data_IF_024939233163
#
_entry.id   IF_024939233163
#
_cell.length_a   1.000
_cell.length_b   1.000
_cell.length_c   1.000
_cell.angle_alpha   90.00
_cell.angle_beta   90.00
_cell.angle_gamma   90.00
#
_symmetry.space_group_name_H-M   'P 1'
#
loop_
_entity.id
_entity.type
_entity.pdbx_description
1 polymer ?
#
# COMPACT_ATOMS: atom_id res chain seq x y z
N UNK A 1 4.67 4.28 17.17
CA UNK A 1 3.61 4.70 16.08
C UNK A 1 4.59 4.98 14.36
N UNK A 2 5.13 6.21 14.62
CA UNK A 2 5.95 6.68 13.59
C UNK A 2 6.94 5.25 12.58
N UNK A 3 7.41 4.78 13.42
CA UNK A 3 8.66 3.87 12.44
C UNK A 3 8.15 2.01 11.82
N UNK A 4 6.99 2.05 12.00
CA UNK A 4 6.69 0.99 11.32
C UNK A 4 6.34 1.07 10.19
N UNK A 5 5.02 2.42 10.31
CA UNK A 5 4.77 2.71 8.90
C UNK A 5 5.76 3.03 8.18
N UNK A 6 6.83 3.39 8.50
CA UNK A 6 8.19 3.40 7.42
C UNK A 6 8.82 2.95 7.23
N UNK A 7 8.38 1.32 7.70
CA UNK A 7 9.06 0.15 7.61
C UNK A 7 8.61 -0.62 6.33
N UNK A 8 7.21 -0.60 6.74
CA UNK A 8 5.65 -0.93 5.46
C UNK A 8 6.05 -0.37 4.59
N UNK A 9 6.22 0.95 4.31
CA UNK A 9 6.57 2.04 2.84
C UNK A 9 7.73 1.42 2.02
N UNK A 10 9.02 1.15 3.27
CA UNK A 10 10.21 0.69 2.92
C UNK A 10 10.22 -0.93 2.04
N UNK A 11 8.96 -1.53 2.47
CA UNK A 11 8.81 -2.97 1.35
C UNK A 11 8.07 -3.06 0.52
N UNK A 12 7.01 -1.83 0.39
CA UNK A 12 6.38 -1.52 -0.60
C UNK A 12 7.17 -1.25 -1.85
N UNK A 13 8.09 -0.44 -1.71
CA UNK A 13 9.01 0.34 -2.49
C UNK A 13 10.17 -0.61 -2.53
N UNK A 14 10.78 -1.72 -2.10
CA UNK A 14 11.46 -2.41 -2.70
C UNK A 14 11.09 -3.76 -3.45
N UNK A 15 10.14 -3.65 -2.99
CA UNK A 15 9.28 -4.74 -3.97
C UNK A 15 8.80 -4.11 -5.39
N UNK A 16 8.50 -2.89 -5.47
CA UNK A 16 8.37 -2.14 -6.44
C UNK A 16 9.99 -1.96 -7.15
N UNK A 17 10.71 -1.62 -6.93
CA UNK A 17 11.93 -1.61 -7.35
C UNK A 17 12.59 -2.23 -7.57
N UNK A 18 12.61 -3.48 -6.99
CA UNK A 18 13.09 -5.46 -8.06
C UNK A 18 12.14 -5.66 -8.91
N UNK A 19 11.07 -4.67 -9.22
CA UNK A 19 10.05 -5.15 -10.42
C UNK A 19 9.61 -4.18 -11.96
N UNK A 20 10.10 -2.95 -11.47
CA UNK A 20 10.24 -1.95 -12.25
C UNK A 20 11.25 -1.83 -13.40
N UNK A 21 10.66 -2.18 -14.40
CA UNK A 21 11.52 -1.97 -15.88
C UNK A 21 11.30 -0.28 -15.94
N UNK A 22 12.00 0.31 -15.57
CA UNK A 22 12.48 1.78 -15.52
C UNK A 22 12.73 2.40 -16.47
N UNK A 23 12.77 1.56 -18.01
CA UNK A 23 12.84 2.34 -19.42
C UNK A 23 11.37 2.11 -19.95
N UNK A 24 10.65 1.36 -19.23
CA UNK A 24 9.01 1.65 -19.70
C UNK A 24 8.14 2.49 -18.39
N UNK A 25 8.88 3.71 -18.09
CA UNK A 25 7.80 4.18 -16.73
C UNK A 25 6.82 5.31 -17.72
N UNK A 26 7.43 5.90 -18.75
CA UNK A 26 5.98 7.07 -19.64
C UNK A 26 4.99 6.67 -19.34
N UNK A 27 4.24 7.56 -18.69
CA UNK A 27 2.50 7.59 -18.42
C UNK A 27 2.39 6.60 -17.22
N UNK A 28 3.36 6.21 -16.71
CA UNK A 28 2.73 5.41 -14.99
C UNK A 28 2.99 6.30 -13.83
N UNK A 29 1.47 5.56 -12.84
CA UNK A 29 1.66 5.89 -12.29
C UNK A 29 1.52 5.39 -11.13
N UNK A 30 1.79 5.91 -9.64
CA UNK A 30 1.63 5.10 -8.56
C UNK A 30 0.36 6.14 -7.61
N UNK A 31 -0.48 5.08 -7.36
CA UNK A 31 -2.07 5.82 -6.86
C UNK A 31 -1.63 5.39 -5.40
N UNK A 32 -2.15 7.05 -4.23
CA UNK A 32 -1.84 5.90 -3.09
C UNK A 32 -3.46 6.87 -2.48
N UNK A 33 -4.47 6.00 -1.89
CA UNK A 33 -5.31 6.32 -1.00
C UNK A 33 -5.40 7.52 -0.28
N UNK A 34 -5.88 8.38 0.04
CA UNK A 34 -5.68 9.73 1.04
C UNK A 34 -6.56 8.72 2.77
N UNK A 35 -6.94 7.78 2.66
CA UNK A 35 -7.26 7.22 3.49
C UNK A 35 -6.04 6.47 4.18
N UNK A 36 -4.64 6.78 3.31
CA UNK A 36 -3.96 6.10 3.75
C UNK A 36 -2.52 6.61 5.20
N UNK A 37 -2.05 6.83 5.82
CA UNK A 37 -1.47 7.07 6.89
C UNK A 37 -0.58 8.46 6.45
N UNK A 38 -0.47 9.49 6.92
CA UNK A 38 0.08 10.72 6.54
C UNK A 38 1.35 10.12 5.95
N UNK A 39 2.19 9.46 7.09
CA UNK A 39 3.50 9.21 6.97
C UNK A 39 3.66 8.16 5.88
N UNK A 40 3.25 7.32 5.53
CA UNK A 40 3.32 6.13 4.58
C UNK A 40 3.07 6.80 3.01
N UNK A 41 2.52 8.40 2.92
CA UNK A 41 2.55 8.42 2.00
C UNK A 41 3.57 9.55 2.10
N UNK A 42 4.40 10.24 2.75
CA UNK A 42 5.05 10.98 2.38
C UNK A 42 6.41 10.21 2.06
N UNK A 43 6.91 8.98 3.06
CA UNK A 43 7.68 7.73 2.46
C UNK A 43 7.44 7.01 1.38
N UNK A 44 6.48 6.96 0.55
CA UNK A 44 6.19 6.45 -0.57
C UNK A 44 6.54 7.91 -1.49
N UNK A 45 5.88 9.34 -0.96
CA UNK A 45 6.79 10.71 -2.29
C UNK A 45 8.14 10.36 -2.08
N UNK A 46 8.67 10.12 -0.93
CA UNK A 46 10.22 10.70 -0.87
C UNK A 46 11.03 9.69 -1.97
N UNK A 47 10.68 8.37 -1.55
CA UNK A 47 11.01 7.54 -2.14
C UNK A 47 10.88 7.62 -3.95
N UNK A 48 9.64 7.77 -4.48
CA UNK A 48 9.29 8.07 -5.86
C UNK A 48 10.39 8.77 -6.45
N UNK A 49 10.57 9.94 -5.94
CA UNK A 49 10.92 11.28 -6.70
C UNK A 49 11.84 10.68 -7.06
N UNK A 50 13.03 10.67 -6.98
CA UNK A 50 14.72 10.24 -7.12
C UNK A 50 14.36 9.24 -8.26
N UNK A 51 13.45 8.58 -8.57
CA UNK A 51 13.07 7.46 -9.24
C UNK A 51 12.33 7.84 -10.56
N UNK A 52 11.76 9.60 -10.94
CA UNK A 52 10.99 10.06 -11.55
C UNK A 52 9.68 9.62 -11.64
N UNK A 53 8.86 8.92 -10.62
CA UNK A 53 7.93 8.20 -10.48
C UNK A 53 6.84 9.31 -10.23
N UNK A 54 5.51 9.45 -11.00
CA UNK A 54 4.20 10.39 -10.61
C UNK A 54 4.15 9.40 -9.75
N UNK A 55 3.85 10.64 -8.36
CA UNK A 55 2.55 9.93 -7.56
C UNK A 55 1.51 10.59 -7.45
N UNK A 56 0.12 10.07 -7.22
CA UNK A 56 -1.20 10.29 -7.75
C UNK A 56 -1.90 10.65 -6.28
N UNK A 57 -1.98 11.14 -5.15
CA UNK A 57 -3.24 10.85 -4.07
C UNK A 57 -4.23 11.16 -4.06
N UNK A 58 -5.23 10.81 -3.84
CA UNK A 58 -6.42 10.69 -4.13
C UNK A 58 -7.57 9.55 -3.62
N UNK A 59 -8.57 10.15 -3.63
CA UNK A 59 -10.33 9.36 -3.01
C UNK A 59 -10.36 8.34 -4.45
N UNK A 60 -11.41 7.29 -4.00
CA UNK A 60 -12.64 6.55 -4.89
C UNK A 60 -12.49 6.97 -6.45
N UNK A 61 -12.97 8.50 -6.37
CA UNK A 61 -13.43 9.16 -7.34
C UNK A 61 -12.51 9.50 -8.35
N UNK A 62 -11.28 10.13 -7.76
CA UNK A 62 -10.30 10.32 -8.12
C UNK A 62 -9.53 9.07 -8.84
N UNK A 63 -9.30 7.95 -8.28
CA UNK A 63 -8.85 6.47 -8.61
C UNK A 63 -9.82 6.31 -10.64
N UNK A 64 -10.43 6.78 -10.21
CA UNK A 64 -11.78 6.39 -11.90
C UNK A 64 -11.51 7.51 -12.48
N UNK A 65 -11.00 8.42 -12.29
CA UNK A 65 -10.97 9.64 -13.52
C UNK A 65 -9.90 9.80 -14.09
N UNK A 66 -8.52 8.95 -13.04
CA UNK A 66 -7.24 8.23 -13.61
C UNK A 66 -7.11 7.92 -15.01
N UNK A 67 -6.78 8.33 -15.75
CA UNK A 67 -6.70 7.58 -17.57
C UNK A 67 -5.62 6.88 -17.74
N UNK A 68 -4.21 7.49 -16.79
CA UNK A 68 -2.75 6.94 -17.00
C UNK A 68 -3.22 5.35 -16.75
N UNK A 69 -1.72 4.34 -16.90
CA UNK A 69 -1.49 3.22 -16.28
C UNK A 69 -1.46 3.43 -15.03
N UNK A 70 -1.53 2.65 -14.16
CA UNK A 70 -0.74 2.19 -12.73
C UNK A 70 0.02 1.14 -12.80
N UNK A 71 1.16 1.76 -12.18
CA UNK A 71 1.92 0.93 -11.90
C UNK A 71 1.62 -0.21 -10.36
N UNK A 72 1.30 0.79 -9.36
CA UNK A 72 0.64 -0.17 -8.36
C UNK A 72 -0.59 1.17 -7.45
N UNK A 73 -1.54 0.45 -6.66
CA UNK A 73 -2.29 1.17 -6.03
C UNK A 73 -2.16 0.76 -4.71
N UNK A 74 -2.05 2.03 -3.82
CA UNK A 74 -1.75 1.59 -2.38
C UNK A 74 -3.27 2.29 -1.46
N UNK A 75 -3.26 1.02 -0.93
CA UNK A 75 -4.68 1.00 0.08
C UNK A 75 -4.84 0.85 1.43
N UNK A 76 -5.43 1.68 2.44
CA UNK A 76 -5.42 1.67 3.80
C UNK A 76 -6.55 0.71 4.33
N UNK A 77 -6.14 -0.79 5.21
CA UNK A 77 -7.50 -1.09 5.52
C UNK A 77 -7.01 -1.66 7.33
N UNK A 78 -7.81 -1.08 8.12
CA UNK A 78 -9.24 0.04 8.19
C UNK A 78 -7.79 1.30 7.85
N UNK A 79 -8.65 2.85 7.35
CA UNK A 79 -8.37 3.87 7.00
C UNK A 79 -7.88 4.52 7.66
N UNK A 80 -7.10 5.27 7.70
CA UNK A 80 -6.43 6.60 9.00
C UNK A 80 -7.16 7.01 10.00
N UNK A 81 -8.44 7.45 10.08
CA UNK A 81 -9.48 7.64 10.74
C UNK A 81 -10.27 6.67 11.46
N UNK A 82 -10.00 5.17 10.89
CA UNK A 82 -10.64 3.88 11.74
C UNK A 82 -11.56 3.53 10.84
N UNK A 83 -11.59 4.63 9.83
CA UNK A 83 -12.87 3.72 8.73
C UNK A 83 -12.74 2.73 8.19
N UNK A 84 -14.10 1.93 8.03
CA UNK A 84 -13.72 -0.01 7.36
C UNK A 84 -14.80 -0.07 6.38
N UNK A 85 -13.85 0.66 5.24
CA UNK A 85 -14.62 0.59 3.59
C UNK A 85 -14.01 -0.56 2.83
N UNK A 86 -14.98 -1.56 2.17
CA UNK A 86 -14.47 -2.65 1.20
C UNK A 86 -13.53 -2.27 0.07
N UNK A 87 -12.18 -2.42 0.06
CA UNK A 87 -11.70 -2.01 -1.09
C UNK A 87 -11.53 -2.34 -2.10
N UNK A 88 -12.47 -3.75 -2.44
CA UNK A 88 -12.46 -4.61 -3.20
C UNK A 88 -12.90 -3.97 -4.81
N UNK A 89 -13.63 -2.80 -4.91
CA UNK A 89 -13.96 -2.32 -5.75
C UNK A 89 -12.88 -1.30 -6.42
N UNK A 90 -11.96 -0.68 -5.41
CA UNK A 90 -11.01 -0.38 -5.73
C UNK A 90 -9.25 -1.25 -6.61
N UNK A 91 -9.61 -2.05 -5.46
CA UNK A 91 -8.45 -2.84 -6.18
C UNK A 91 -8.74 -3.36 -7.68
N UNK A 92 -10.12 -4.04 -7.79
CA UNK A 92 -10.72 -4.21 -9.34
C UNK A 92 -10.59 -3.10 -10.29
N UNK A 93 -10.36 -1.66 -9.50
CA UNK A 93 -10.11 -0.55 -10.55
C UNK A 93 -8.04 -0.46 -10.82
N UNK A 94 -7.52 -0.56 -9.98
CA UNK A 94 -6.18 -0.89 -9.97
C UNK A 94 -5.86 -1.58 -10.99
N UNK A 95 -6.70 -3.09 -10.91
CA UNK A 95 -6.20 -4.14 -11.74
C UNK A 95 -6.71 -4.07 -13.32
N UNK A 96 -7.26 -3.27 -13.68
CA UNK A 96 -7.86 -3.19 -14.69
C UNK A 96 -7.33 -2.20 -15.53
N UNK A 97 -6.27 -1.25 -14.63
CA UNK A 97 -5.49 -0.37 -15.41
C UNK A 97 -3.81 -1.42 -15.10
N UNK A 98 -3.84 -2.46 -15.12
CA UNK A 98 -2.81 -2.97 -15.16
C UNK A 98 -1.54 -2.91 -13.74
N UNK A 99 -2.52 -2.11 -13.04
CA UNK A 99 -1.86 -2.00 -12.15
C UNK A 99 -1.63 -2.85 -10.46
N UNK A 100 -0.81 -3.19 -9.87
CA UNK A 100 -0.81 -4.45 -8.84
C UNK A 100 -1.14 -3.35 -7.45
N UNK A 101 -2.06 -4.39 -7.00
CA UNK A 101 -2.82 -3.65 -5.45
C UNK A 101 -2.39 -4.03 -4.51
N UNK A 102 -1.87 -2.58 -3.41
CA UNK A 102 -0.95 -2.72 -2.60
C UNK A 102 -1.88 -2.65 -1.24
N UNK A 103 -2.55 -3.94 -0.21
CA UNK A 103 -3.63 -3.33 0.94
C UNK A 103 -2.55 -3.29 2.51
N UNK A 104 -2.48 -2.05 2.70
CA UNK A 104 -1.70 -1.50 4.22
C UNK A 104 -2.67 -2.19 5.17
N UNK A 105 -2.73 -3.21 6.31
CA UNK A 105 -3.26 -3.94 7.04
C UNK A 105 -2.80 -3.60 8.21
N UNK A 106 -3.69 -3.66 8.99
CA UNK A 106 -3.71 -3.62 10.67
C UNK A 106 -3.86 -5.14 10.84
N UNK A 107 -2.82 -6.03 11.20
CA UNK A 107 -2.89 -7.67 11.06
C UNK A 107 -4.31 -7.93 12.22
N UNK A 108 -4.29 -7.21 13.56
CA UNK A 108 -5.17 -7.74 14.41
C UNK A 108 -6.52 -7.41 14.10
N UNK A 109 -7.00 -6.75 13.18
CA UNK A 109 -8.18 -6.08 11.99
C UNK A 109 -8.26 -7.62 11.59
N UNK A 110 -8.06 -8.16 11.13
CA UNK A 110 -8.32 -9.38 10.04
C UNK A 110 -8.93 -11.12 11.20
N UNK A 111 -8.68 -10.65 12.60
CA UNK A 111 -9.49 -11.51 12.85
C UNK A 111 -10.80 -11.64 13.03
N UNK A 112 -11.21 -10.52 12.26
CA UNK A 112 -12.98 -9.68 12.44
C UNK A 112 -13.03 -9.42 10.90
N UNK A 113 -12.37 -8.57 10.18
CA UNK A 113 -12.11 -8.37 8.62
C UNK A 113 -11.77 -8.94 7.81
N UNK A 114 -12.52 -9.00 6.62
CA UNK A 114 -11.94 -10.16 5.69
C UNK A 114 -10.48 -10.19 5.30
N UNK A 115 -9.90 -11.18 5.05
CA UNK A 115 -8.44 -10.62 5.02
C UNK A 115 -7.99 -10.24 3.49
N UNK A 116 -7.06 -9.74 3.38
CA UNK A 116 -6.76 -9.22 1.70
C UNK A 116 -6.48 -9.70 0.46
N UNK A 117 -6.42 -10.81 0.95
CA UNK A 117 -6.61 -12.03 0.00
C UNK A 117 -7.79 -12.20 -0.49
N UNK A 118 -9.16 -12.04 -0.09
CA UNK A 118 -10.32 -12.54 -0.03
C UNK A 118 -11.19 -10.88 -0.84
N UNK A 119 -10.53 -9.91 -0.01
CA UNK A 119 -10.52 -8.80 -1.08
C UNK A 119 -9.68 -8.76 -2.25
N UNK A 120 -9.39 -9.75 -2.79
CA UNK A 120 -8.66 -9.76 -4.42
C UNK A 120 -6.99 -8.94 -4.56
N UNK A 121 -6.36 -8.22 -3.18
CA UNK A 121 -4.93 -7.49 -3.22
C UNK A 121 -3.98 -8.76 -3.50
N UNK A 122 -3.19 -8.12 -4.36
CA UNK A 122 -1.69 -8.87 -5.05
C UNK A 122 -0.85 -8.92 -4.03
N UNK A 123 -0.60 -8.13 -2.72
CA UNK A 123 0.33 -7.02 -1.45
C UNK A 123 -1.06 -6.87 -0.06
N UNK A 124 -0.15 -7.70 0.19
CA UNK A 124 -0.59 -7.01 1.51
C UNK A 124 1.24 -6.95 2.70
N UNK A 125 1.12 -5.55 3.75
CA UNK A 125 1.63 -5.22 4.26
C UNK A 125 1.06 -4.87 5.28
N UNK A 126 2.16 -4.79 6.38
CA UNK A 126 1.35 -4.05 8.12
C UNK A 126 2.85 -4.73 8.69
N UNK A 127 2.25 -4.77 9.99
CA UNK A 127 2.98 -4.75 11.32
C UNK A 127 2.57 -6.02 12.32
N UNK A 128 3.09 -6.19 13.22
CA UNK A 128 2.36 -6.85 14.59
C UNK A 128 2.91 -6.59 16.06
N UNK A 129 3.18 -4.72 15.62
CA UNK A 129 2.77 -3.82 16.93
C UNK A 129 1.74 -4.12 17.86
N UNK A 130 0.46 -4.68 17.08
CA UNK A 130 -0.83 -4.58 17.80
C UNK A 130 -0.87 -6.09 18.68
N UNK A 131 0.09 -6.81 18.64
CA UNK A 131 -0.57 -8.22 19.65
C UNK A 131 0.55 -8.21 20.95
N UNK A 132 0.81 -6.85 21.25
CA UNK A 132 1.86 -6.51 22.73
C UNK A 132 2.83 -6.28 22.74
N UNK A 133 3.44 -5.68 21.64
CA UNK A 133 4.90 -5.26 21.45
C UNK A 133 5.16 -4.20 22.36
N UNK A 134 5.83 -3.81 23.05
CA UNK A 134 5.81 -2.64 24.00
C UNK A 134 6.50 -1.52 23.14
N UNK A 135 6.23 -0.29 23.56
CA UNK A 135 6.49 1.19 22.56
C UNK A 135 7.28 1.80 23.34
N UNK A 136 8.46 1.09 24.40
CA UNK A 136 9.25 1.47 24.74
C UNK A 136 10.69 2.07 23.42
N UNK A 137 10.91 2.97 23.82
CA UNK A 137 11.84 3.94 22.36
C UNK A 137 11.46 3.29 21.15
N UNK A 138 10.32 3.19 20.62
CA UNK A 138 9.22 3.13 19.49
C UNK A 138 9.27 1.46 19.79
N UNK A 139 9.41 0.85 20.33
CA UNK A 139 9.34 -1.05 20.43
C UNK A 139 10.20 -1.59 19.11
N UNK A 140 10.47 -3.17 19.39
CA UNK A 140 10.79 -3.61 18.17
C UNK A 140 9.60 -3.69 17.31
N UNK A 141 9.84 -3.64 15.88
CA UNK A 141 9.20 -3.80 14.83
C UNK A 141 9.23 -5.12 14.29
N UNK A 142 7.90 -5.39 14.05
CA UNK A 142 8.17 -7.23 13.22
C UNK A 142 6.87 -6.18 11.48
N UNK A 143 7.73 -6.11 11.05
CA UNK A 143 6.76 -5.52 9.53
C UNK A 143 6.56 -7.05 8.84
N UNK A 144 5.36 -7.30 8.54
CA UNK A 144 4.93 -8.34 7.47
C UNK A 144 5.23 -7.61 5.89
N UNK A 145 5.30 -8.90 5.20
CA UNK A 145 4.74 -8.65 3.89
C UNK A 145 4.65 -10.04 2.85
N UNK A 146 3.46 -9.97 2.75
CA UNK A 146 2.40 -11.11 2.09
C UNK A 146 2.35 -10.91 0.72
N UNK A 147 2.51 -11.75 -0.49
CA UNK A 147 2.23 -11.51 -1.61
C UNK A 147 1.66 -12.85 -2.32
N UNK A 148 0.92 -13.02 -3.27
CA UNK A 148 0.76 -14.05 -3.99
C UNK A 148 2.08 -15.01 -4.66
N UNK A 149 2.12 -16.02 -5.03
CA UNK A 149 2.84 -16.87 -5.56
C UNK A 149 3.74 -16.04 -7.22
N UNK A 150 2.78 -15.66 -7.83
CA UNK A 150 3.21 -15.24 -8.90
C UNK A 150 3.99 -13.87 -8.89
N UNK A 151 4.78 -13.57 -7.42
CA UNK A 151 5.19 -12.40 -7.23
C UNK A 151 6.18 -12.53 -6.18
N UNK A 152 6.84 -13.41 -6.14
CA UNK A 152 7.81 -14.37 -5.14
C UNK A 152 9.09 -14.35 -5.61
#
# INVERSE_FOLDING_TARGET
MLFAELFEASLIFSWLFGRLDLNKKDNKIVFISNDCHPQTIEVVKTRSEPLGLKVVIGNDEDLSNISEDIICGILQYPGTLGDIKDPSENISKIKKRNGKSILVCDLLSLAKLKTPAELGADIAVGNSQRFGIPMGYGGPHAAFFATKDEFK
#
